data_IF_174471216457
#
_entry.id   IF_174471216457
#
_cell.length_a   1.000
_cell.length_b   1.000
_cell.length_c   1.000
_cell.angle_alpha   90.00
_cell.angle_beta   90.00
_cell.angle_gamma   90.00
#
_symmetry.space_group_name_H-M   'P 1'
#
loop_
_entity.id
_entity.type
_entity.pdbx_description
1 polymer ?
#
# COMPACT_ATOMS: atom_id res chain seq x y z
N UNK A 1 12.29 -30.63 6.99
CA UNK A 1 11.55 -30.24 6.19
C UNK A 1 11.85 -28.41 5.40
N UNK A 2 12.51 -29.00 3.91
CA UNK A 2 12.87 -27.78 3.52
C UNK A 2 11.65 -27.42 2.91
N UNK A 3 12.07 -24.89 2.54
CA UNK A 3 11.08 -24.61 1.90
C UNK A 3 11.09 -24.87 0.81
N UNK A 4 10.06 -24.52 -0.11
CA UNK A 4 9.53 -24.19 -1.53
C UNK A 4 10.85 -23.14 -1.88
N UNK A 5 11.31 -23.62 -3.01
CA UNK A 5 12.52 -22.52 -3.86
C UNK A 5 11.47 -21.66 -4.97
N UNK A 6 11.35 -20.84 -5.05
CA UNK A 6 10.66 -19.94 -5.86
C UNK A 6 11.22 -18.80 -6.69
N UNK A 7 10.48 -18.66 -7.75
CA UNK A 7 10.94 -17.68 -8.63
C UNK A 7 9.59 -17.18 -9.38
N UNK A 8 10.46 -16.05 -9.85
CA UNK A 8 9.30 -14.94 -11.19
C UNK A 8 9.53 -14.87 -12.43
N UNK A 9 8.53 -15.24 -12.71
CA UNK A 9 8.76 -15.57 -14.27
C UNK A 9 7.31 -14.20 -14.90
N UNK A 10 7.71 -13.61 -15.96
CA UNK A 10 7.51 -12.81 -16.57
C UNK A 10 6.97 -13.09 -18.21
N UNK A 11 5.93 -13.29 -18.60
CA UNK A 11 5.90 -13.80 -20.48
C UNK A 11 5.06 -12.94 -20.72
N UNK A 12 5.77 -12.63 -22.19
CA UNK A 12 4.75 -11.98 -23.07
C UNK A 12 3.21 -12.77 -23.67
N UNK A 13 2.45 -12.08 -23.54
CA UNK A 13 0.69 -13.03 -23.87
C UNK A 13 0.48 -12.30 -25.36
N UNK A 14 1.55 -11.67 -25.89
CA UNK A 14 0.86 -10.80 -27.33
C UNK A 14 2.59 -11.29 -28.37
N UNK A 15 2.52 -12.38 -29.49
CA UNK A 15 3.67 -12.94 -30.20
C UNK A 15 4.54 -14.01 -29.55
N UNK A 16 5.68 -14.29 -29.53
CA UNK A 16 6.47 -15.00 -29.57
C UNK A 16 6.83 -14.95 -27.87
N UNK A 17 6.57 -16.15 -27.23
CA UNK A 17 6.98 -16.40 -26.26
C UNK A 17 8.01 -16.17 -25.93
N UNK A 18 8.29 -14.91 -24.92
CA UNK A 18 9.48 -14.71 -24.22
C UNK A 18 9.32 -14.52 -22.81
N UNK A 19 10.12 -15.16 -22.04
CA UNK A 19 10.04 -15.16 -20.57
C UNK A 19 11.23 -14.85 -20.04
N UNK A 20 11.14 -14.00 -18.86
CA UNK A 20 11.88 -13.07 -18.45
C UNK A 20 11.69 -13.59 -16.82
N UNK A 21 12.63 -13.92 -15.99
CA UNK A 21 12.78 -14.16 -14.51
C UNK A 21 12.97 -12.55 -14.33
N UNK A 22 12.22 -12.32 -12.95
CA UNK A 22 12.50 -11.14 -11.90
C UNK A 22 13.65 -11.25 -11.20
N UNK A 23 14.53 -10.54 -11.51
CA UNK A 23 16.09 -10.51 -10.20
C UNK A 23 15.12 -10.56 -9.05
N UNK A 24 16.22 -11.41 -8.16
CA UNK A 24 16.05 -11.01 -6.61
C UNK A 24 16.67 -10.49 -6.30
N UNK A 25 16.91 -9.43 -4.67
CA UNK A 25 17.73 -8.46 -4.38
C UNK A 25 19.16 -9.19 -3.83
N UNK A 26 20.25 -8.92 -4.38
CA UNK A 26 21.24 -9.16 -4.15
C UNK A 26 21.75 -8.48 -2.43
N UNK A 27 20.82 -9.30 -1.23
CA UNK A 27 21.10 -9.42 0.14
C UNK A 27 21.72 -10.62 0.57
N UNK A 28 22.81 -10.43 1.36
CA UNK A 28 23.05 -11.81 1.53
C UNK A 28 21.61 -12.90 3.04
N UNK A 29 21.23 -11.26 3.61
CA UNK A 29 20.18 -11.66 4.29
C UNK A 29 18.87 -12.54 3.35
N UNK A 30 19.16 -12.00 2.32
CA UNK A 30 17.75 -12.94 1.51
C UNK A 30 18.03 -14.14 0.55
N UNK A 31 19.04 -14.96 0.94
CA UNK A 31 19.38 -16.33 0.84
C UNK A 31 17.99 -17.31 0.59
N UNK A 32 17.53 -17.51 1.76
CA UNK A 32 15.94 -17.88 1.41
C UNK A 32 14.89 -16.92 1.93
N UNK A 33 14.02 -16.67 0.88
CA UNK A 33 12.90 -15.87 1.27
C UNK A 33 12.04 -16.25 0.38
N UNK A 34 10.63 -15.48 0.49
CA UNK A 34 9.34 -15.44 0.00
C UNK A 34 8.95 -14.32 -0.67
N UNK A 35 7.97 -14.76 -1.81
CA UNK A 35 7.49 -13.30 -2.69
C UNK A 35 6.03 -13.17 -1.88
N UNK A 36 5.70 -12.35 -1.09
CA UNK A 36 4.56 -11.75 -0.50
C UNK A 36 3.45 -11.10 -0.93
N UNK A 37 4.21 -10.37 -2.05
CA UNK A 37 3.47 -9.30 -2.84
C UNK A 37 3.58 -9.34 -4.23
N UNK A 38 2.79 -9.09 -5.48
CA UNK A 38 3.14 -8.85 -6.78
C UNK A 38 2.35 -7.78 -7.17
N UNK A 39 2.54 -6.89 -7.90
CA UNK A 39 1.95 -5.62 -8.26
C UNK A 39 2.20 -5.22 -9.87
N UNK A 40 1.40 -5.21 -10.63
CA UNK A 40 1.69 -4.67 -11.91
C UNK A 40 1.64 -2.44 -11.10
N UNK A 41 2.84 -1.91 -11.82
CA UNK A 41 2.88 0.02 -11.21
C UNK A 41 2.53 0.30 -12.52
N UNK A 42 2.96 -0.25 -13.82
CA UNK A 42 2.22 0.19 -15.17
C UNK A 42 2.78 -1.12 -16.01
N UNK A 43 2.42 -1.53 -17.52
CA UNK A 43 2.33 -1.88 -18.20
C UNK A 43 3.83 -2.88 -18.58
N UNK A 44 4.67 -2.11 -17.70
CA UNK A 44 5.98 -3.02 -17.83
C UNK A 44 6.72 -2.66 -16.75
N UNK A 45 6.18 -2.40 -15.75
CA UNK A 45 6.88 -1.99 -14.44
C UNK A 45 6.13 -2.82 -13.60
N UNK A 46 6.94 -3.79 -12.53
CA UNK A 46 6.09 -4.53 -11.19
C UNK A 46 6.91 -4.12 -10.12
N UNK A 47 5.94 -3.65 -9.11
CA UNK A 47 6.39 -4.05 -7.52
C UNK A 47 6.61 -5.71 -6.71
N UNK A 48 7.35 -6.05 -6.26
CA UNK A 48 7.10 -7.12 -5.81
C UNK A 48 8.02 -7.08 -4.30
N UNK A 49 7.41 -7.70 -3.47
CA UNK A 49 7.25 -7.34 -1.86
C UNK A 49 8.69 -8.64 -1.70
N UNK A 50 9.48 -9.14 -1.70
CA UNK A 50 10.42 -9.84 -1.02
C UNK A 50 10.76 -10.12 0.84
N UNK A 51 10.45 -11.78 1.03
CA UNK A 51 10.16 -11.25 2.63
C UNK A 51 11.59 -12.16 2.98
N UNK A 52 12.36 -12.12 4.03
CA UNK A 52 13.54 -13.41 3.94
C UNK A 52 12.99 -14.28 5.28
N UNK A 53 13.13 -15.49 5.27
CA UNK A 53 12.93 -16.66 5.81
C UNK A 53 12.66 -16.16 7.49
N UNK A 54 13.29 -15.74 8.34
CA UNK A 54 12.65 -15.04 9.60
C UNK A 54 11.88 -14.46 9.49
N UNK A 55 11.44 -13.90 8.54
CA UNK A 55 10.37 -13.02 8.41
C UNK A 55 10.60 -11.51 8.65
N UNK A 56 11.75 -11.18 9.09
CA UNK A 56 12.41 -9.67 10.13
C UNK A 56 12.66 -9.13 9.08
N UNK A 57 12.97 -9.21 7.69
CA UNK A 57 13.74 -7.99 7.01
C UNK A 57 12.25 -8.27 5.46
N UNK A 58 12.21 -6.94 5.31
CA UNK A 58 11.31 -7.06 3.56
C UNK A 58 11.77 -5.97 2.91
N UNK A 59 12.06 -6.54 2.08
CA UNK A 59 12.67 -5.32 0.61
C UNK A 59 11.56 -5.43 -0.28
N UNK A 60 11.14 -4.29 -0.72
CA UNK A 60 10.12 -3.74 -1.80
C UNK A 60 10.74 -2.95 -3.02
N UNK A 61 10.76 -4.32 -3.84
CA UNK A 61 11.61 -3.93 -5.24
C UNK A 61 10.68 -3.13 -6.28
N UNK A 62 11.12 -2.52 -7.23
CA UNK A 62 10.86 -2.15 -8.49
C UNK A 62 11.02 -3.14 -9.91
N UNK A 63 10.82 -3.96 -10.54
CA UNK A 63 11.10 -4.71 -11.59
C UNK A 63 10.90 -4.34 -12.62
N UNK A 64 11.59 -4.38 -14.35
CA UNK A 64 11.20 -4.14 -15.05
C UNK A 64 10.53 -5.33 -15.92
N UNK A 65 9.62 -5.62 -16.59
CA UNK A 65 9.29 -6.69 -17.45
C UNK A 65 9.84 -7.44 -18.11
N UNK A 66 10.39 -6.14 -19.11
CA UNK A 66 10.89 -6.55 -20.19
C UNK A 66 12.30 -7.12 -20.36
N UNK A 67 13.57 -6.69 -18.84
CA UNK A 67 14.76 -7.02 -18.66
C UNK A 67 14.98 -7.85 -17.65
N UNK A 68 14.12 -7.88 -16.30
CA UNK A 68 14.16 -8.43 -15.11
C UNK A 68 15.07 -8.07 -14.11
N UNK A 69 15.37 -6.71 -14.22
CA UNK A 69 16.38 -5.99 -13.46
C UNK A 69 15.04 -5.82 -12.51
N UNK A 70 15.61 -5.29 -11.17
CA UNK A 70 14.84 -5.31 -10.39
C UNK A 70 15.57 -4.46 -9.32
N UNK A 71 15.09 -2.96 -9.06
CA UNK A 71 15.86 -2.16 -7.99
C UNK A 71 14.99 -2.00 -6.83
N UNK A 72 16.13 -1.72 -5.72
CA UNK A 72 15.57 -1.85 -4.47
C UNK A 72 15.06 -0.36 -4.60
N UNK A 73 13.33 -0.36 -3.51
CA UNK A 73 12.53 0.96 -2.79
C UNK A 73 12.85 1.38 -2.28
N UNK A 74 12.37 0.03 -0.68
CA UNK A 74 12.42 0.58 0.39
C UNK A 74 12.42 -1.10 1.19
N UNK A 75 13.24 -0.77 2.31
CA UNK A 75 13.49 -2.20 3.68
C UNK A 75 12.79 -1.63 4.32
N UNK A 76 12.13 -2.33 5.27
CA UNK A 76 11.30 -2.80 6.48
C UNK A 76 12.63 -3.89 7.44
N UNK A 77 12.45 -3.24 8.50
CA UNK A 77 13.35 -4.34 8.86
C UNK A 77 12.49 -4.20 10.76
N UNK A 78 12.66 -5.81 11.17
CA UNK A 78 12.13 -5.69 12.29
C UNK A 78 12.76 -6.73 13.45
N UNK A 79 12.83 -6.26 14.98
CA UNK A 79 13.82 -7.03 15.69
C UNK A 79 12.91 -8.65 15.95
N UNK A 80 11.45 -8.91 15.83
CA UNK A 80 10.88 -9.52 15.98
C UNK A 80 10.17 -10.50 14.80
N UNK A 81 9.45 -10.12 14.18
CA UNK A 81 8.47 -10.16 12.42
C UNK A 81 8.02 -8.88 11.88
N UNK A 82 7.94 -9.10 10.71
CA UNK A 82 7.15 -8.09 10.16
C UNK A 82 5.71 -8.88 9.96
N UNK A 83 4.55 -7.72 10.14
CA UNK A 83 3.39 -7.73 9.78
C UNK A 83 2.95 -7.64 7.84
N UNK A 84 1.64 -7.59 7.71
CA UNK A 84 0.99 -7.13 6.53
C UNK A 84 2.13 -7.07 5.46
N UNK A 85 2.67 -7.98 5.07
CA UNK A 85 3.90 -7.91 4.08
C UNK A 85 2.73 -8.55 2.70
N UNK A 86 1.47 -8.58 2.60
CA UNK A 86 1.14 -9.50 1.52
C UNK A 86 0.27 -7.88 0.76
N UNK A 87 0.18 -6.41 1.23
CA UNK A 87 -0.46 -5.31 0.91
C UNK A 87 0.56 -4.70 -0.07
N UNK A 88 -0.38 -4.33 -1.10
CA UNK A 88 0.10 -3.78 -2.54
C UNK A 88 0.01 -2.23 -2.48
N UNK A 89 1.11 -1.53 -2.59
CA UNK A 89 1.22 -0.12 -3.25
C UNK A 89 0.59 0.07 -4.34
N UNK A 90 -0.09 1.21 -3.81
CA UNK A 90 -1.32 2.21 -4.72
C UNK A 90 -0.29 3.26 -5.56
N UNK A 91 -0.49 2.78 -6.98
CA UNK A 91 0.52 3.63 -7.63
C UNK A 91 0.03 4.54 -8.29
N UNK A 92 0.00 5.81 -8.37
CA UNK A 92 0.10 6.94 -9.40
C UNK A 92 -0.16 6.10 -11.21
N UNK A 93 -1.15 7.03 -12.05
CA UNK A 93 -1.01 6.38 -12.88
C UNK A 93 -0.19 6.50 -13.75
N UNK A 94 0.57 7.35 -13.84
CA UNK A 94 2.45 7.15 -14.97
C UNK A 94 3.16 6.59 -14.33
N UNK A 95 2.60 5.51 -12.81
CA UNK A 95 3.73 4.95 -12.52
C UNK A 95 4.71 5.78 -11.87
N UNK A 96 4.81 6.80 -11.06
CA UNK A 96 5.75 7.62 -10.67
C UNK A 96 6.00 7.81 -9.73
N UNK A 97 5.13 7.87 -8.66
CA UNK A 97 4.85 7.52 -7.40
C UNK A 97 4.13 6.38 -6.87
N UNK A 98 4.01 5.92 -5.64
CA UNK A 98 3.20 4.79 -5.14
C UNK A 98 3.34 5.55 -3.35
N UNK A 99 2.19 4.69 -2.73
CA UNK A 99 1.90 5.44 -1.89
C UNK A 99 1.58 3.48 -1.34
N UNK A 100 2.18 3.74 0.20
CA UNK A 100 2.00 2.05 0.80
C UNK A 100 2.04 2.22 2.59
N UNK A 101 1.37 1.22 3.28
CA UNK A 101 1.23 1.58 4.23
C UNK A 101 2.71 0.47 5.15
N UNK A 102 3.14 1.03 6.22
CA UNK A 102 4.53 0.85 6.53
C UNK A 102 4.23 1.08 8.25
N UNK A 103 5.03 0.09 8.99
CA UNK A 103 5.14 0.68 10.52
C UNK A 103 6.14 1.75 10.47
N UNK A 104 5.73 2.95 11.07
CA UNK A 104 6.45 4.21 10.91
C UNK A 104 6.55 4.30 12.35
N UNK A 105 7.91 5.14 13.26
CA UNK A 105 7.99 5.66 14.28
C UNK A 105 7.28 6.59 14.84
N UNK A 106 6.49 6.67 15.94
CA UNK A 106 5.79 7.49 16.79
C UNK A 106 6.41 7.63 17.81
N UNK A 107 7.63 8.00 17.90
CA UNK A 107 8.30 8.10 19.10
C UNK A 107 8.39 6.97 20.23
N UNK A 108 8.49 7.65 21.38
CA UNK A 108 8.57 6.37 22.54
C UNK A 108 7.30 5.86 22.80
N UNK A 109 6.49 5.68 21.41
CA UNK A 109 4.75 4.84 22.04
C UNK A 109 4.92 4.12 20.58
N UNK A 110 6.10 3.60 20.15
CA UNK A 110 6.28 2.24 19.52
C UNK A 110 6.48 3.13 17.40
N UNK A 111 5.99 1.74 16.89
CA UNK A 111 5.46 1.99 15.21
C UNK A 111 4.00 1.79 15.12
N UNK A 112 3.19 2.30 14.59
CA UNK A 112 1.71 2.61 13.72
C UNK A 112 2.08 2.49 12.36
N UNK A 113 1.09 1.68 11.94
CA UNK A 113 0.88 1.80 10.25
C UNK A 113 0.29 2.95 9.50
N UNK A 114 1.40 3.67 9.05
CA UNK A 114 0.94 5.34 8.22
C UNK A 114 1.10 4.91 7.04
N UNK A 115 0.55 5.66 6.07
CA UNK A 115 0.76 6.03 4.57
C UNK A 115 2.21 6.49 4.68
N UNK A 116 3.05 5.51 3.99
CA UNK A 116 4.13 6.47 3.17
C UNK A 116 4.32 6.71 1.71
N UNK A 117 4.95 7.64 1.05
CA UNK A 117 5.08 7.99 -0.71
C UNK A 117 6.33 7.65 -0.90
N UNK A 118 6.98 6.93 -1.82
CA UNK A 118 8.21 7.57 -2.54
C UNK A 118 7.65 7.57 -3.87
N UNK A 119 9.00 7.92 -4.66
CA UNK A 119 9.16 8.19 -5.80
C UNK A 119 9.83 6.58 -6.64
N UNK A 120 8.87 6.25 -7.83
CA UNK A 120 8.95 4.98 -8.42
C UNK A 120 10.10 5.16 -9.29
N UNK A 121 10.74 6.82 -9.51
CA UNK A 121 11.43 6.85 -10.55
C UNK A 121 13.05 5.82 -10.25
N UNK A 122 13.50 6.00 -11.46
CA UNK A 122 15.45 4.69 -11.46
C UNK A 122 15.99 5.35 -10.52
N UNK A 123 16.53 6.72 -10.85
CA UNK A 123 17.28 7.24 -9.83
C UNK A 123 17.12 8.25 -8.38
N UNK A 124 15.88 7.69 -7.70
CA UNK A 124 15.54 8.24 -6.29
C UNK A 124 15.98 7.16 -5.69
N UNK A 125 16.59 7.68 -4.73
CA UNK A 125 16.99 6.80 -3.30
C UNK A 125 15.89 6.33 -2.98
N UNK A 126 16.31 5.47 -1.78
CA UNK A 126 15.27 4.42 -1.54
C UNK A 126 15.43 5.53 0.09
N UNK A 127 15.77 6.36 0.04
CA UNK A 127 15.67 7.36 1.31
C UNK A 127 14.99 8.36 1.55
N UNK A 128 14.34 8.38 0.43
CA UNK A 128 13.44 9.54 -0.15
C UNK A 128 11.43 9.10 0.45
N UNK A 129 11.57 8.80 1.49
CA UNK A 129 10.19 8.07 2.08
C UNK A 129 9.68 9.44 2.61
N UNK A 130 8.80 9.81 2.08
CA UNK A 130 7.39 10.94 2.71
C UNK A 130 6.48 10.32 3.67
N UNK A 131 6.36 10.54 5.11
CA UNK A 131 5.35 9.65 5.56
C UNK A 131 4.01 10.92 5.24
N UNK A 132 2.90 10.45 4.98
CA UNK A 132 1.76 11.71 5.06
C UNK A 132 0.79 11.12 5.93
N UNK A 133 0.36 10.06 6.55
CA UNK A 133 0.47 10.44 7.92
C UNK A 133 0.75 10.09 9.27
N UNK A 134 0.11 10.84 10.55
CA UNK A 134 1.16 10.23 12.04
C UNK A 134 0.34 10.36 12.87
N UNK A 135 0.36 9.79 14.28
CA UNK A 135 -0.42 9.41 15.03
C UNK A 135 0.06 8.18 15.78
N UNK A 136 -0.63 7.86 17.15
CA UNK A 136 -1.00 6.34 17.37
C UNK A 136 -2.24 6.03 17.26
N UNK A 137 -2.05 5.64 15.91
CA UNK A 137 -3.49 4.78 15.45
C UNK A 137 -2.76 4.12 14.45
N UNK A 138 -3.96 3.26 13.71
CA UNK A 138 -3.33 2.46 12.52
C UNK A 138 -4.05 3.07 10.97
N UNK A 139 -3.20 3.51 9.96
CA UNK A 139 -3.98 2.98 8.52
C UNK A 139 -3.98 1.57 8.27
N UNK A 140 -5.18 1.44 7.62
CA UNK A 140 -5.74 -0.18 7.85
C UNK A 140 -5.63 -0.92 6.56
N UNK A 141 -6.04 0.47 5.58
CA UNK A 141 -6.25 0.13 3.65
C UNK A 141 -6.14 1.28 3.27
N UNK A 142 -4.87 1.37 2.14
CA UNK A 142 -5.57 2.80 1.11
C UNK A 142 -6.37 2.47 0.41
N UNK A 143 -7.23 3.02 0.09
CA UNK A 143 -8.40 3.15 -0.83
C UNK A 143 -8.23 3.24 -2.39
N UNK A 144 -7.76 4.39 -2.47
CA UNK A 144 -7.68 5.25 -3.57
C UNK A 144 -6.95 6.14 -3.83
N UNK A 145 -6.32 6.92 -4.75
CA UNK A 145 -5.73 8.15 -5.10
C UNK A 145 -5.84 8.77 -5.90
N UNK A 146 -6.38 10.39 -5.94
CA UNK A 146 -6.98 10.93 -6.74
C UNK A 146 -5.71 12.29 -7.14
N UNK A 147 -4.24 11.81 -7.95
CA UNK A 147 -4.11 12.94 -8.80
C UNK A 147 -4.34 14.05 -8.86
N UNK A 148 -5.40 14.29 -9.24
CA UNK A 148 -5.71 15.44 -10.11
C UNK A 148 -5.99 16.74 -8.72
N UNK A 149 -6.79 16.15 -7.55
CA UNK A 149 -6.56 17.25 -6.19
C UNK A 149 -5.67 16.74 -5.59
N UNK A 150 -4.40 15.92 -5.38
CA UNK A 150 -3.33 15.48 -5.05
C UNK A 150 -3.68 15.08 -3.55
N UNK A 151 -5.43 13.87 -3.41
CA UNK A 151 -6.15 13.34 -2.30
C UNK A 151 -6.12 12.29 -2.40
N UNK A 152 -5.43 11.04 -0.85
CA UNK A 152 -5.11 9.77 -0.76
C UNK A 152 -6.53 9.62 -0.08
N UNK A 153 -7.27 8.31 -0.24
CA UNK A 153 -8.64 7.97 0.74
C UNK A 153 -7.69 6.56 1.32
N UNK A 154 -8.31 6.39 2.77
CA UNK A 154 -8.06 5.33 3.33
C UNK A 154 -8.54 5.13 4.59
N UNK A 155 -8.89 3.81 4.42
CA UNK A 155 -9.44 3.43 6.46
C UNK A 155 -8.27 3.50 7.65
N UNK A 156 -8.71 4.32 8.45
CA UNK A 156 -7.85 4.14 9.98
C UNK A 156 -8.72 3.75 11.10
N UNK A 157 -7.67 3.63 11.99
CA UNK A 157 -8.37 3.73 13.59
C UNK A 157 -8.61 4.96 14.19
N UNK A 158 -7.93 6.19 13.64
CA UNK A 158 -8.07 7.16 14.06
C UNK A 158 -8.78 7.75 15.44
N UNK A 159 -10.43 7.64 14.65
CA UNK A 159 -11.16 7.70 15.68
C UNK A 159 -11.30 7.08 17.01
N UNK A 160 -10.96 5.44 16.74
CA UNK A 160 -10.82 4.52 18.01
C UNK A 160 -10.32 3.15 17.02
N UNK A 161 -9.53 2.74 18.57
CA UNK A 161 -8.96 1.18 18.05
C UNK A 161 -10.41 0.22 17.61
N UNK A 162 -11.44 0.45 17.96
CA UNK A 162 -12.69 -0.51 17.83
C UNK A 162 -13.57 -0.03 16.79
N UNK A 163 -12.99 1.39 16.11
CA UNK A 163 -13.85 1.89 14.67
C UNK A 163 -12.68 1.70 13.48
N UNK A 164 -14.02 2.09 12.34
CA UNK A 164 -13.31 2.06 11.07
C UNK A 164 -13.51 2.66 10.25
N UNK A 165 -12.42 4.23 10.26
CA UNK A 165 -13.79 5.40 9.59
C UNK A 165 -13.00 5.75 8.54
N UNK A 166 -13.67 6.49 7.30
CA UNK A 166 -12.98 6.90 6.07
C UNK A 166 -12.74 8.21 6.27
N UNK A 167 -11.10 8.32 5.86
CA UNK A 167 -10.49 9.69 5.93
C UNK A 167 -9.85 9.78 4.01
N UNK A 168 -9.78 10.79 4.32
CA UNK A 168 -9.02 11.79 3.02
C UNK A 168 -8.03 12.51 3.57
N UNK A 169 -6.79 12.45 3.01
CA UNK A 169 -5.39 13.46 3.50
C UNK A 169 -5.07 14.25 2.04
N UNK A 170 -4.48 15.15 2.02
CA UNK A 170 -3.54 15.63 0.93
C UNK A 170 -2.14 15.11 0.82
N UNK A 171 -1.42 15.10 -0.61
CA UNK A 171 -0.08 14.12 -0.38
C UNK A 171 0.74 15.38 -1.02
N UNK A 172 0.68 16.71 -0.86
CA UNK A 172 1.66 17.45 -1.25
C UNK A 172 1.79 18.86 -0.65
N UNK A 173 0.40 19.05 0.15
CA UNK A 173 0.68 20.21 1.30
C UNK A 173 0.78 19.63 2.75
N UNK A 174 0.05 20.46 3.77
CA UNK A 174 0.41 20.31 4.86
C UNK A 174 -0.09 18.80 5.40
N UNK A 175 -0.51 17.74 4.98
CA UNK A 175 -0.63 16.42 5.02
C UNK A 175 -1.99 16.29 5.72
N UNK A 176 -3.01 17.72 5.50
CA UNK A 176 -4.67 17.50 6.61
C UNK A 176 -5.14 16.70 6.11
N UNK A 177 -5.63 15.86 7.59
CA UNK A 177 -6.23 14.93 6.76
C UNK A 177 -8.22 14.97 7.60
N UNK A 178 -9.08 14.50 6.87
CA UNK A 178 -10.99 15.00 7.09
C UNK A 178 -11.25 13.71 7.25
N UNK A 179 -12.06 13.27 8.43
CA UNK A 179 -13.05 12.14 8.57
C UNK A 179 -13.85 12.39 7.73
N UNK A 180 -14.25 11.51 6.29
CA UNK A 180 -15.56 11.59 6.01
C UNK A 180 -16.88 10.72 6.22
N UNK A 181 -16.74 9.45 7.09
CA UNK A 181 -17.39 9.34 7.45
C UNK A 181 -17.97 9.47 9.23
N UNK A 182 -17.11 10.17 9.74
CA UNK A 182 -17.88 10.30 11.48
C UNK A 182 -18.66 11.52 11.62
N UNK A 183 -19.17 12.04 10.49
CA UNK A 183 -20.03 13.04 10.41
C UNK A 183 -21.53 12.63 9.58
N UNK A 184 -21.30 11.36 9.06
CA UNK A 184 -22.56 10.20 8.87
C UNK A 184 -23.38 10.24 9.73
N UNK A 185 -24.10 10.42 9.95
CA UNK A 185 -25.37 10.13 11.23
C UNK A 185 -26.11 8.94 10.52
N UNK A 186 -25.42 7.79 10.43
CA UNK A 186 -25.63 6.29 10.45
C UNK A 186 -25.51 6.09 11.78
N UNK A 187 -27.21 5.44 12.23
CA UNK A 187 -27.24 4.74 13.86
C UNK A 187 -26.82 3.49 13.63
N UNK A 188 -25.79 3.64 14.47
CA UNK A 188 -24.96 2.34 14.35
C UNK A 188 -23.96 1.79 13.71
N UNK A 189 -23.54 2.73 12.77
CA UNK A 189 -22.29 2.75 12.31
C UNK A 189 -20.65 3.20 12.72
N UNK A 190 -19.94 2.56 13.48
CA UNK A 190 -18.61 2.64 13.62
C UNK A 190 -17.55 2.04 12.43
N UNK A 191 -17.84 1.20 12.12
CA UNK A 191 -17.13 -0.22 11.20
C UNK A 191 -17.54 0.11 9.72
N UNK A 192 -16.66 0.96 8.86
CA UNK A 192 -16.46 1.01 7.53
C UNK A 192 -16.06 0.18 6.52
N UNK A 193 -16.44 -0.03 5.19
CA UNK A 193 -15.47 -0.15 3.91
C UNK A 193 -15.88 0.72 2.94
N UNK A 194 -15.17 0.82 2.23
CA UNK A 194 -15.48 1.86 1.14
C UNK A 194 -14.75 0.91 -0.41
N UNK A 195 -15.37 1.23 -1.46
CA UNK A 195 -14.85 0.89 -2.85
C UNK A 195 -15.19 2.50 -3.86
N UNK A 196 -14.09 2.54 -4.39
CA UNK A 196 -14.38 3.79 -4.93
C UNK A 196 -14.55 3.40 -6.57
N UNK A 197 -15.08 4.10 -7.30
CA UNK A 197 -15.20 3.85 -8.74
C UNK A 197 -14.02 4.00 -9.63
N UNK A 198 -13.36 3.22 -10.50
CA UNK A 198 -12.77 3.49 -11.74
C UNK A 198 -12.15 5.18 -12.01
N UNK A 199 -12.83 5.96 -12.23
CA UNK A 199 -12.94 6.99 -12.06
C UNK A 199 -12.80 8.54 -10.71
N UNK A 200 -13.10 7.98 -9.41
CA UNK A 200 -13.27 8.04 -8.37
C UNK A 200 -14.27 9.69 -8.15
N UNK A 201 -15.25 9.09 -9.05
CA UNK A 201 -16.58 10.36 -9.49
C UNK A 201 -17.52 9.54 -7.76
N UNK A 202 -17.47 8.57 -7.47
CA UNK A 202 -18.47 8.13 -6.73
C UNK A 202 -17.79 7.17 -5.54
N UNK A 203 -18.43 6.89 -4.58
CA UNK A 203 -17.76 6.05 -3.81
C UNK A 203 -18.94 4.97 -3.14
N UNK A 204 -18.58 3.59 -3.03
CA UNK A 204 -19.70 2.61 -2.18
C UNK A 204 -19.21 2.60 -0.91
N UNK A 205 -19.70 3.18 0.28
CA UNK A 205 -19.69 2.69 1.58
C UNK A 205 -20.28 2.58 2.35
N UNK A 206 -19.93 1.20 2.99
CA UNK A 206 -21.10 -0.34 3.12
C UNK A 206 -20.18 -0.24 5.10
N UNK A 207 -21.22 -0.07 5.77
CA UNK A 207 -21.03 -0.31 7.06
C UNK A 207 -21.34 -1.51 7.17
N UNK A 208 -20.00 -2.21 8.49
CA UNK A 208 -19.79 -3.53 8.48
C UNK A 208 -20.37 -3.80 9.68
N UNK A 209 -20.54 -2.47 10.70
CA UNK A 209 -20.99 -2.70 12.46
C UNK A 209 -22.45 -3.53 12.84
N UNK A 210 -22.70 -3.78 13.68
CA UNK A 210 -23.51 -4.67 14.50
C UNK A 210 -25.02 -4.16 14.22
N UNK A 211 -25.16 -3.30 13.25
CA UNK A 211 -26.62 -2.27 12.62
C UNK A 211 -26.61 -3.52 11.18
N UNK A 212 -28.11 -3.66 10.79
CA UNK A 212 -28.36 -4.03 9.39
C UNK A 212 -27.15 -3.12 8.27
N UNK A 213 -27.14 -3.78 7.00
CA UNK A 213 -26.20 -3.37 5.95
C UNK A 213 -27.15 -2.74 5.35
N UNK A 214 -26.69 -1.12 5.56
CA UNK A 214 -27.07 -0.37 4.24
C UNK A 214 -26.20 0.59 3.80
N UNK A 215 -26.39 0.38 2.44
CA UNK A 215 -25.74 1.09 1.12
C UNK A 215 -26.07 2.14 0.46
N UNK A 216 -25.33 3.35 1.12
CA UNK A 216 -25.75 4.60 0.58
C UNK A 216 -24.70 5.05 -0.38
N UNK A 217 -24.54 5.05 -1.43
CA UNK A 217 -24.49 5.64 -2.53
C UNK A 217 -24.31 6.99 -2.41
N UNK A 218 -22.53 7.65 -2.40
CA UNK A 218 -22.37 8.90 -2.22
C UNK A 218 -21.43 9.72 -3.49
N UNK A 219 -21.82 10.86 -3.76
CA UNK A 219 -21.42 11.32 -4.60
C UNK A 219 -19.80 12.06 -3.41
N UNK A 220 -18.95 12.19 -4.50
CA UNK A 220 -17.34 12.61 -3.73
C UNK A 220 -18.06 14.58 -3.28
N UNK A 221 -17.37 14.50 -1.77
CA UNK A 221 -17.58 16.00 -2.33
C UNK A 221 -15.94 17.11 -3.18
N UNK A 222 -16.53 18.41 -3.36
CA UNK A 222 -15.61 18.89 -4.56
C UNK A 222 -13.72 18.65 -3.70
#
# INVERSE_FOLDING_TARGET
>A
MENPTISLYIVNVNGPPHTVEMSRPDDVRMREFYITMVKWATSTKLAVNWLNRPQNISILTLCEATTGVCTKKHEDESESWLSRQNEAPLFSKDGRKFFFVRPLSQGGRGKFYHIAMSSAQPNSSSDNLQSITSGTWDVTEILAYDELHQKIYFLSTEDSPLRRQLYIAETNSNFNRQCLSCDLKLPNCTYFSALFSRRMSYFLLRCKGKGFLIYPRQRRPP
#
